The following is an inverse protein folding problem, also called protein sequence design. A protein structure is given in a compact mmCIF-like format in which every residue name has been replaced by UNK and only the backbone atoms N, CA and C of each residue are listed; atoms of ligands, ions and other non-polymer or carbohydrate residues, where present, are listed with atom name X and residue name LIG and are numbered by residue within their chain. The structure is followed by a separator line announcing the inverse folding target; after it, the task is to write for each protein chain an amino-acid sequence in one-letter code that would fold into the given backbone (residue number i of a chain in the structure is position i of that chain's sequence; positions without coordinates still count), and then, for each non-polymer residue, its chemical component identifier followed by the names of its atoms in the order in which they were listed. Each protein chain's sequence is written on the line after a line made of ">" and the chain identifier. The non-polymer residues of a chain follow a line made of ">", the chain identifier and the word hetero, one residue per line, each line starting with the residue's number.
data_IF_758760589342
#
_entry.id   IF_758760589342
#
_cell.length_a   1.000
_cell.length_b   1.000
_cell.length_c   1.000
_cell.angle_alpha   90.00
_cell.angle_beta   90.00
_cell.angle_gamma   90.00
#
_symmetry.space_group_name_H-M   'P 1'
#
loop_
_entity.id
_entity.type
_entity.pdbx_description
1 polymer ?
#
# COMPACT_ATOMS: atom_id res chain seq x y z
N UNK A 1 -8.10 4.00 -16.77
CA UNK A 1 -6.74 4.96 -16.22
C UNK A 1 -6.70 4.65 -14.81
N UNK A 2 -5.56 4.82 -14.25
CA UNK A 2 -5.18 4.83 -12.94
C UNK A 2 -4.16 5.67 -12.35
N UNK A 3 -4.27 6.29 -11.64
CA UNK A 3 -3.49 7.44 -11.23
C UNK A 3 -2.56 6.98 -10.09
N UNK A 4 -1.02 7.20 -10.71
CA UNK A 4 0.24 7.20 -9.97
C UNK A 4 0.21 8.13 -8.45
N UNK A 5 0.67 7.96 -7.47
CA UNK A 5 0.47 8.93 -6.03
C UNK A 5 1.51 8.39 -5.40
N UNK A 6 2.50 9.59 -4.86
CA UNK A 6 3.63 9.92 -4.06
C UNK A 6 3.73 10.40 -2.94
N UNK A 7 3.70 9.79 -1.45
CA UNK A 7 3.16 10.86 -0.20
C UNK A 7 4.85 11.10 -0.04
N UNK A 8 5.38 12.59 -0.12
CA UNK A 8 6.87 13.02 0.28
C UNK A 8 7.37 13.86 1.02
N UNK A 9 8.14 14.19 1.69
CA UNK A 9 8.60 15.30 3.31
C UNK A 9 10.09 14.98 3.05
N UNK A 10 11.02 16.29 3.18
CA UNK A 10 12.39 16.77 3.63
C UNK A 10 13.29 15.81 2.54
N UNK A 11 12.37 14.73 0.90
CA UNK A 11 13.19 14.05 0.38
C UNK A 11 12.77 13.29 -1.16
N UNK A 12 13.16 15.48 -1.73
CA UNK A 12 13.00 15.45 -3.13
C UNK A 12 14.19 14.90 -3.66
N UNK A 13 15.22 14.89 -3.31
CA UNK A 13 16.24 14.31 -3.95
C UNK A 13 16.42 13.03 -3.63
N UNK A 14 16.33 12.17 -2.80
CA UNK A 14 15.91 10.82 -2.69
C UNK A 14 15.12 10.36 -3.30
N UNK A 15 13.93 10.94 -3.38
CA UNK A 15 12.54 10.38 -4.41
C UNK A 15 13.28 10.62 -5.93
N UNK A 16 13.88 11.42 -6.27
CA UNK A 16 14.05 11.46 -7.59
C UNK A 16 15.35 10.45 -7.67
N UNK A 17 16.24 10.35 -6.76
CA UNK A 17 17.21 9.18 -6.98
C UNK A 17 16.82 7.69 -7.08
N UNK A 18 15.65 7.38 -6.45
CA UNK A 18 15.23 6.00 -6.22
C UNK A 18 13.92 5.90 -6.83
N UNK A 19 12.93 6.61 -6.51
CA UNK A 19 11.32 5.73 -6.51
C UNK A 19 11.17 6.63 -8.04
N UNK A 20 11.65 7.97 -8.27
CA UNK A 20 11.34 8.52 -9.89
C UNK A 20 12.38 7.79 -10.67
N UNK A 21 13.56 7.28 -10.52
CA UNK A 21 14.55 6.13 -11.59
C UNK A 21 13.54 5.06 -11.36
N UNK A 22 13.02 4.28 -10.18
CA UNK A 22 12.43 3.38 -10.83
C UNK A 22 11.41 3.00 -11.22
N UNK A 23 10.43 4.53 -11.47
CA UNK A 23 9.29 4.34 -12.16
C UNK A 23 10.11 5.02 -13.73
N UNK A 24 10.71 5.64 -14.13
CA UNK A 24 11.55 6.17 -15.19
C UNK A 24 11.93 4.63 -15.91
N UNK A 25 12.73 3.84 -15.40
CA UNK A 25 13.17 2.43 -15.91
C UNK A 25 12.30 1.55 -16.26
N UNK A 26 10.46 1.73 -15.33
CA UNK A 26 9.85 0.58 -15.77
C UNK A 26 8.96 1.91 -16.57
N UNK A 27 9.50 2.74 -17.58
CA UNK A 27 8.55 3.24 -18.63
C UNK A 27 7.42 4.13 -18.48
N UNK A 28 7.63 5.03 -17.04
CA UNK A 28 6.88 6.08 -16.48
C UNK A 28 7.01 7.28 -17.45
N UNK A 29 7.96 7.51 -18.27
CA UNK A 29 7.97 8.93 -19.24
C UNK A 29 6.64 9.49 -19.86
N UNK A 30 5.50 9.14 -20.25
CA UNK A 30 4.62 9.27 -20.84
C UNK A 30 3.30 9.57 -19.91
N UNK A 31 3.12 9.20 -18.54
CA UNK A 31 2.56 9.37 -17.38
C UNK A 31 2.80 10.46 -16.36
N UNK A 32 1.44 10.90 -16.00
CA UNK A 32 1.02 11.80 -15.34
C UNK A 32 1.70 11.19 -13.32
N UNK A 33 2.46 11.26 -12.61
CA UNK A 33 2.41 11.36 -11.18
C UNK A 33 1.97 12.30 -10.28
N UNK A 34 1.59 12.05 -9.66
CA UNK A 34 0.67 13.26 -8.06
C UNK A 34 1.98 12.89 -7.55
N UNK A 35 2.41 14.32 -7.05
CA UNK A 35 3.31 14.18 -6.16
C UNK A 35 2.67 15.15 -5.20
N UNK A 36 2.53 14.44 -3.75
CA UNK A 36 1.87 15.46 -2.60
C UNK A 36 3.21 15.58 -1.60
N UNK A 37 3.19 16.80 -1.31
CA UNK A 37 4.09 16.79 -0.62
C UNK A 37 3.67 18.43 0.47
N UNK A 38 4.54 18.29 2.07
CA UNK A 38 4.02 19.15 3.20
C UNK A 38 3.94 21.03 1.79
N UNK A 39 3.38 21.84 2.05
CA UNK A 39 3.53 23.21 1.13
C UNK A 39 4.33 23.72 1.64
N UNK A 40 5.05 23.62 2.95
CA UNK A 40 6.37 24.37 3.07
C UNK A 40 7.50 23.94 2.22
N UNK A 41 7.35 22.81 1.64
CA UNK A 41 8.39 22.38 0.88
C UNK A 41 8.14 22.12 -0.75
N UNK A 42 6.88 22.23 -0.97
CA UNK A 42 6.41 22.45 -2.49
C UNK A 42 7.54 23.01 -3.86
N UNK A 43 7.95 24.27 -3.06
CA UNK A 43 9.09 24.62 -3.94
C UNK A 43 10.41 24.01 -4.23
N UNK A 44 10.99 23.27 -3.16
CA UNK A 44 12.05 22.65 -3.45
C UNK A 44 12.04 21.07 -4.36
N UNK A 45 10.29 20.57 -4.05
CA UNK A 45 10.20 19.82 -4.77
C UNK A 45 10.34 20.06 -6.48
N UNK A 46 9.61 20.98 -6.43
CA UNK A 46 9.18 21.68 -7.89
C UNK A 46 10.50 21.92 -9.09
N UNK A 47 11.79 22.31 -8.26
CA UNK A 47 12.68 22.49 -8.74
C UNK A 47 13.80 21.28 -9.25
N UNK A 48 13.13 20.49 -9.12
CA UNK A 48 13.83 18.82 -8.88
C UNK A 48 13.20 17.83 -9.65
N UNK A 49 12.05 17.85 -9.65
CA UNK A 49 11.24 16.99 -10.66
C UNK A 49 10.55 17.30 -11.99
N UNK A 50 10.93 16.41 -12.93
CA UNK A 50 10.42 16.95 -14.11
C UNK A 50 8.65 17.00 -14.60
N UNK A 51 8.61 17.78 -15.63
CA UNK A 51 7.17 18.56 -15.68
C UNK A 51 5.94 17.21 -15.94
N UNK A 52 6.49 15.95 -15.76
CA UNK A 52 5.41 14.67 -15.86
C UNK A 52 5.23 14.38 -14.27
N UNK A 53 5.52 15.13 -13.56
CA UNK A 53 4.79 15.32 -12.26
C UNK A 53 4.53 16.50 -11.59
N UNK A 54 3.10 16.22 -11.10
CA UNK A 54 2.20 17.46 -10.69
C UNK A 54 2.35 17.22 -9.03
N UNK A 55 3.26 18.53 -9.00
CA UNK A 55 3.52 18.42 -7.30
C UNK A 55 2.50 19.19 -6.49
N UNK A 56 1.74 18.84 -6.08
CA UNK A 56 0.62 19.75 -4.88
C UNK A 56 1.35 19.47 -3.23
N UNK A 57 0.78 20.95 -2.96
CA UNK A 57 1.10 21.59 -1.10
C UNK A 57 0.10 20.93 -0.26
N UNK A 58 0.34 19.84 0.26
CA UNK A 58 -0.58 19.92 1.60
C UNK A 58 -0.46 20.49 2.57
N UNK A 59 -1.54 21.35 3.62
CA UNK A 59 -0.74 22.15 4.33
C UNK A 59 -1.03 21.49 5.94
N UNK A 60 -1.01 20.17 6.22
CA UNK A 60 -0.38 19.07 7.14
C UNK A 60 0.82 18.14 6.76
N UNK A 61 2.22 18.30 7.58
CA UNK A 61 2.91 17.77 7.27
C UNK A 61 2.70 16.41 7.76
N UNK A 62 2.30 15.22 7.48
CA UNK A 62 1.38 13.98 7.53
C UNK A 62 1.13 12.85 6.72
N UNK A 63 1.57 11.52 6.82
CA UNK A 63 1.45 10.54 5.44
C UNK A 63 -0.20 10.28 5.28
N UNK A 64 -0.97 10.42 6.44
CA UNK A 64 -2.12 10.22 5.89
C UNK A 64 -2.85 11.39 5.75
N UNK A 65 -2.96 12.70 6.09
CA UNK A 65 -3.34 13.87 5.42
C UNK A 65 -2.84 14.01 3.92
N UNK A 66 -1.28 13.84 3.48
CA UNK A 66 -1.26 13.77 1.80
C UNK A 66 -1.93 12.50 1.58
N UNK A 67 -2.05 11.44 2.06
CA UNK A 67 -3.18 10.54 1.26
C UNK A 67 -4.21 11.21 1.17
N UNK A 68 -5.12 11.59 2.07
CA UNK A 68 -6.10 11.94 2.11
C UNK A 68 -6.67 12.99 0.98
N UNK A 69 -5.49 14.24 1.21
CA UNK A 69 -5.85 14.95 0.04
C UNK A 69 -5.67 14.33 -0.93
N UNK A 70 -4.55 13.89 -1.16
CA UNK A 70 -4.30 13.04 -2.51
C UNK A 70 -5.61 12.43 -3.54
N UNK A 71 -6.62 12.01 -2.30
CA UNK A 71 -7.84 10.72 -2.89
C UNK A 71 -8.98 12.24 -3.01
N UNK A 72 -8.93 13.17 -1.90
CA UNK A 72 -9.59 14.31 -2.46
C UNK A 72 -10.10 14.99 -3.52
N UNK A 73 -8.67 15.27 -3.91
CA UNK A 73 -8.17 15.93 -5.15
C UNK A 73 -8.09 15.58 -6.83
N UNK A 74 -8.32 14.00 -6.69
CA UNK A 74 -7.74 13.29 -7.54
C UNK A 74 -9.39 12.67 -8.21
N UNK A 75 -9.85 12.86 -8.83
CA UNK A 75 -11.44 12.55 -9.71
C UNK A 75 -11.28 10.84 -10.37
N UNK A 76 -10.40 10.07 -10.45
CA UNK A 76 -9.89 8.96 -10.97
C UNK A 76 -10.39 8.15 -9.77
N UNK A 77 -11.22 6.82 -10.70
CA UNK A 77 -11.32 5.75 -9.65
C UNK A 77 -10.59 4.99 -8.66
N UNK A 78 -9.07 4.81 -9.40
CA UNK A 78 -7.94 3.67 -9.14
C UNK A 78 -6.99 4.57 -9.15
N UNK A 79 -6.26 4.54 -7.72
CA UNK A 79 -4.92 5.25 -8.10
C UNK A 79 -3.83 4.03 -7.09
N UNK A 80 -3.02 3.91 -7.03
CA UNK A 80 -1.53 3.60 -7.32
C UNK A 80 -0.61 4.08 -6.42
N UNK A 81 -0.72 4.22 -4.72
CA UNK A 81 0.22 4.47 -4.09
C UNK A 81 1.67 3.98 -3.76
N UNK A 82 2.74 4.84 -4.05
CA UNK A 82 4.23 4.51 -3.60
C UNK A 82 5.01 5.91 -2.97
N UNK A 83 5.90 4.71 -2.02
CA UNK A 83 6.62 5.66 -1.32
C UNK A 83 7.84 6.10 -2.03
N UNK A 84 8.20 7.19 -1.26
CA UNK A 84 9.51 7.90 -2.11
C UNK A 84 11.00 7.87 -1.99
N UNK A 85 10.50 6.82 -1.47
CA UNK A 85 12.86 5.81 -1.49
C UNK A 85 12.56 4.33 -2.37
N UNK A 86 11.52 4.11 -3.01
CA UNK A 86 11.45 2.69 -3.70
C UNK A 86 12.51 2.66 -4.77
N UNK A 87 13.63 1.33 -4.21
CA UNK A 87 15.08 1.03 -5.10
C UNK A 87 14.37 -0.03 -6.46
N UNK A 88 13.75 -0.69 -6.34
CA UNK A 88 12.61 -1.43 -6.95
C UNK A 88 11.31 -2.24 -7.54
N UNK A 89 10.50 -2.31 -8.38
CA UNK A 89 9.46 -3.08 -8.16
C UNK A 89 10.13 -4.31 -9.31
N UNK A 90 9.82 -5.63 -8.24
CA UNK A 90 9.87 -6.76 -8.91
C UNK A 90 8.72 -7.47 -9.27
N UNK A 91 8.83 -8.58 -10.34
CA UNK A 91 7.79 -8.77 -10.39
C UNK A 91 7.95 -10.76 -10.65
N UNK A 92 7.21 -11.84 -10.29
CA UNK A 92 7.70 -12.56 -10.85
C UNK A 92 6.80 -13.57 -11.55
N UNK A 93 7.02 -13.52 -12.96
CA UNK A 93 5.95 -13.55 -13.93
C UNK A 93 5.27 -15.09 -14.25
N UNK A 94 4.64 -15.07 -15.67
CA UNK A 94 3.89 -16.87 -15.15
C UNK A 94 4.96 -17.75 -15.74
N UNK A 95 6.15 -17.27 -16.02
CA UNK A 95 7.50 -18.07 -16.58
C UNK A 95 8.54 -18.60 -15.53
N UNK A 96 7.82 -17.74 -14.43
CA UNK A 96 8.92 -18.01 -13.32
C UNK A 96 10.19 -17.07 -13.21
N UNK A 97 10.01 -16.41 -14.11
CA UNK A 97 11.07 -14.91 -14.10
C UNK A 97 10.88 -14.03 -13.21
N UNK A 98 12.16 -13.51 -12.64
CA UNK A 98 12.14 -12.44 -11.47
C UNK A 98 12.93 -11.66 -11.88
N UNK A 99 12.13 -10.94 -12.14
CA UNK A 99 12.77 -9.29 -13.01
C UNK A 99 12.08 -7.87 -12.43
N UNK A 100 12.80 -6.53 -12.87
CA UNK A 100 12.28 -5.55 -12.97
C UNK A 100 10.57 -5.56 -13.54
N UNK A 101 9.62 -5.00 -12.66
CA UNK A 101 8.39 -4.75 -13.44
C UNK A 101 8.30 -3.33 -14.22
N UNK A 102 7.99 -3.79 -15.48
CA UNK A 102 7.41 -2.17 -15.96
C UNK A 102 6.20 -1.93 -15.58
N UNK A 103 5.80 -0.36 -15.76
CA UNK A 103 4.80 0.45 -14.87
C UNK A 103 3.60 -0.31 -15.64
N UNK A 104 3.17 -0.86 -17.27
CA UNK A 104 2.32 -1.31 -17.08
C UNK A 104 1.92 -2.91 -16.71
N UNK A 105 3.28 -3.41 -16.35
CA UNK A 105 2.67 -4.99 -15.58
C UNK A 105 2.39 -4.65 -14.49
N UNK A 106 2.86 -3.53 -13.72
CA UNK A 106 2.21 -3.29 -12.34
C UNK A 106 0.65 -2.53 -12.45
N UNK A 107 0.56 -1.87 -13.16
CA UNK A 107 -1.14 -1.42 -13.56
C UNK A 107 -2.06 -2.52 -13.34
N UNK A 108 -1.46 -3.54 -14.68
CA UNK A 108 -2.12 -4.73 -15.26
C UNK A 108 -2.45 -5.71 -13.80
N UNK A 109 -1.50 -5.79 -13.18
CA UNK A 109 -1.52 -6.53 -12.17
C UNK A 109 -2.51 -6.02 -10.77
N UNK A 110 -2.47 -4.64 -10.72
CA UNK A 110 -3.88 -4.11 -9.65
C UNK A 110 -4.82 -4.06 -10.58
N UNK A 111 -5.30 -3.66 -11.56
CA UNK A 111 -6.03 -4.11 -12.31
C UNK A 111 -6.90 -4.91 -11.90
N UNK A 112 -6.30 -6.25 -12.34
CA UNK A 112 -7.07 -7.13 -11.43
C UNK A 112 -7.25 -7.61 -10.64
N UNK A 113 -6.31 -7.36 -9.90
CA UNK A 113 -6.52 -7.25 -8.04
C UNK A 113 -8.19 -6.64 -7.46
N UNK A 114 -7.96 -5.06 -8.51
CA UNK A 114 -9.19 -4.17 -7.97
C UNK A 114 -10.00 -4.79 -8.45
N UNK A 115 -10.68 -5.57 -9.26
CA UNK A 115 -11.81 -6.26 -10.08
C UNK A 115 -12.34 -6.43 -8.72
N UNK A 116 -12.22 -7.14 -7.51
CA UNK A 116 -12.44 -7.70 -6.51
C UNK A 116 -12.48 -7.17 -5.05
N UNK A 117 -11.46 -5.78 -4.96
CA UNK A 117 -11.42 -5.04 -3.83
C UNK A 117 -11.34 -3.79 -3.84
N UNK A 118 -11.73 -2.74 -2.69
CA UNK A 118 -10.88 -1.64 -2.87
C UNK A 118 -9.54 -1.43 -2.78
N UNK A 119 -8.97 -2.39 -1.64
CA UNK A 119 -7.74 -2.37 -1.44
C UNK A 119 -6.83 -3.91 -2.19
N UNK A 120 -5.75 -2.92 -2.82
CA UNK A 120 -4.89 -4.54 -3.19
C UNK A 120 -3.30 -3.86 -2.74
N UNK A 121 -2.47 -4.99 -1.96
CA UNK A 121 -1.19 -4.43 -1.71
C UNK A 121 -0.14 -5.41 -2.61
N UNK A 122 0.93 -5.12 -2.54
CA UNK A 122 2.08 -5.96 -3.23
C UNK A 122 2.91 -7.08 -1.62
N UNK A 123 3.60 -7.82 -2.30
CA UNK A 123 3.82 -8.91 -1.17
C UNK A 123 5.66 -7.55 -0.61
N UNK A 124 5.44 -7.99 0.72
CA UNK A 124 6.19 -6.91 1.53
C UNK A 124 7.99 -6.88 0.80
N UNK A 125 8.57 -7.96 0.74
CA UNK A 125 9.64 -7.94 0.35
C UNK A 125 10.16 -9.04 -0.78
N UNK A 126 10.53 -8.10 -1.82
CA UNK A 126 11.06 -8.69 -3.40
C UNK A 126 12.23 -9.81 -3.19
N UNK A 127 12.06 -10.76 -2.97
CA UNK A 127 12.94 -11.83 -2.67
C UNK A 127 12.13 -13.42 -3.66
N UNK A 128 12.91 -13.68 -4.73
CA UNK A 128 12.28 -14.86 -5.54
C UNK A 128 12.13 -16.16 -4.65
N UNK A 129 12.75 -16.88 -3.82
CA UNK A 129 12.61 -17.47 -3.14
C UNK A 129 11.24 -17.46 -1.95
N UNK A 130 10.63 -16.66 -1.41
CA UNK A 130 9.04 -15.83 -1.20
C UNK A 130 8.12 -15.77 -1.85
N UNK A 131 8.31 -15.17 -2.90
CA UNK A 131 7.43 -14.50 -4.05
C UNK A 131 6.70 -15.84 -4.30
N UNK A 132 5.17 -15.91 -4.77
CA UNK A 132 4.32 -16.91 -5.04
C UNK A 132 3.80 -16.50 -6.29
N UNK A 133 3.35 -17.25 -7.03
CA UNK A 133 2.20 -16.78 -8.42
C UNK A 133 1.29 -17.36 -7.80
N UNK A 134 0.48 -16.48 -6.72
CA UNK A 134 -0.64 -16.35 -6.24
C UNK A 134 -1.17 -15.15 -5.64
N UNK A 135 -2.79 -15.04 -5.04
CA UNK A 135 -3.15 -13.46 -4.80
C UNK A 135 -3.46 -14.30 -3.57
N UNK A 136 -3.29 -13.43 -2.43
CA UNK A 136 -4.18 -13.69 -1.20
C UNK A 136 -5.13 -12.32 -0.87
N UNK A 137 -6.12 -13.49 -0.04
CA UNK A 137 -7.20 -12.70 -0.13
C UNK A 137 -7.64 -13.06 1.66
N UNK A 138 -8.10 -11.35 2.04
CA UNK A 138 -7.81 -11.23 3.67
C UNK A 138 -6.83 -11.87 4.46
N UNK A 139 -6.81 -11.07 5.55
CA UNK A 139 -5.71 -11.89 6.31
C UNK A 139 -4.11 -11.74 5.74
N UNK A 140 -4.15 -11.06 5.19
CA UNK A 140 -2.99 -10.87 4.11
C UNK A 140 -2.17 -9.37 4.62
N UNK A 141 -0.52 -9.08 5.02
CA UNK A 141 -0.84 -7.78 5.05
C UNK A 141 -0.35 -7.48 3.74
N UNK A 142 -0.83 -5.52 3.50
CA UNK A 142 -0.36 -4.89 2.84
C UNK A 142 0.19 -3.53 3.05
N UNK A 143 1.53 -3.83 2.56
CA UNK A 143 2.39 -2.99 3.17
C UNK A 143 1.89 -1.70 2.32
N UNK A 144 2.01 -0.25 3.02
CA UNK A 144 1.82 1.23 2.71
C UNK A 144 2.61 1.38 1.98
N UNK A 145 4.09 0.85 1.61
CA UNK A 145 5.10 1.08 0.24
C UNK A 145 4.62 1.29 -1.08
N UNK A 146 3.91 0.11 -1.62
CA UNK A 146 3.02 0.23 -2.82
C UNK A 146 1.91 -0.57 -2.42
N UNK A 147 0.76 0.04 -3.08
CA UNK A 147 -0.73 -0.52 -3.14
C UNK A 147 -1.61 0.07 -3.76
N UNK A 148 -2.15 -0.03 -3.81
CA UNK A 148 -3.70 0.38 -4.90
C UNK A 148 -5.33 0.63 -4.19
N UNK A 149 -5.70 1.38 -4.67
CA UNK A 149 -7.13 1.25 -4.48
C UNK A 149 -8.20 1.51 -5.67
N UNK A 150 -9.44 1.30 -4.77
CA UNK A 150 -10.42 2.17 -5.61
C UNK A 150 -10.82 3.72 -4.85
N UNK A 151 -10.99 4.77 -5.02
CA UNK A 151 -11.09 5.69 -4.26
C UNK A 151 -12.65 6.15 -4.30
N UNK A 152 -13.04 5.45 -3.41
CA UNK A 152 -14.51 5.36 -3.46
C UNK A 152 -14.89 6.13 -2.01
N UNK A 153 -15.74 7.16 -1.86
CA UNK A 153 -15.98 8.13 -0.38
C UNK A 153 -16.04 6.89 1.06
N UNK A 154 -16.32 5.92 0.64
CA UNK A 154 -16.71 4.37 1.88
C UNK A 154 -14.81 3.96 2.33
N UNK A 155 -14.07 3.81 1.21
CA UNK A 155 -12.75 3.61 1.64
C UNK A 155 -12.18 4.12 2.64
N UNK A 156 -12.22 3.39 3.97
CA UNK A 156 -11.88 4.08 5.27
C UNK A 156 -10.28 4.66 5.52
N UNK A 157 -10.22 5.71 5.34
CA UNK A 157 -8.45 6.06 6.12
C UNK A 157 -8.33 6.76 7.33
N UNK A 158 -7.07 6.30 7.72
CA UNK A 158 -6.80 5.98 9.28
C UNK A 158 -6.63 6.98 9.47
N UNK A 159 -6.47 7.67 10.55
CA UNK A 159 -6.06 9.56 11.66
C UNK A 159 -5.15 9.31 12.02
N UNK A 160 -3.76 8.59 11.87
CA UNK A 160 -2.90 8.19 12.57
C UNK A 160 -2.02 7.83 11.55
N UNK A 161 -0.59 8.52 11.49
CA UNK A 161 0.52 7.84 10.64
C UNK A 161 1.42 6.58 11.12
N UNK A 162 0.98 6.19 12.46
CA UNK A 162 1.34 4.95 13.02
C UNK A 162 0.47 3.96 12.71
N UNK A 163 1.06 2.70 12.42
CA UNK A 163 0.14 1.68 11.68
C UNK A 163 -1.06 1.96 10.82
N UNK A 164 -1.07 2.90 9.72
CA UNK A 164 -2.21 3.19 8.87
C UNK A 164 -1.97 2.52 7.91
N UNK A 165 -0.82 1.03 7.27
CA UNK A 165 -1.69 -0.27 6.66
C UNK A 165 -2.40 -0.40 7.32
N UNK A 166 -1.79 -1.41 8.39
CA UNK A 166 -2.61 -2.18 9.15
C UNK A 166 -4.24 -1.44 9.40
N UNK A 167 -4.67 -0.26 9.80
CA UNK A 167 -5.78 0.08 10.62
C UNK A 167 -6.29 0.42 8.77
N UNK A 168 -6.12 0.73 7.85
CA UNK A 168 -6.60 0.76 6.59
C UNK A 168 -7.23 -0.74 6.14
N UNK A 169 -6.43 -2.15 6.03
CA UNK A 169 -6.98 -3.01 5.80
C UNK A 169 -7.41 -3.61 6.89
N UNK A 170 -7.45 -3.38 7.84
CA UNK A 170 -8.49 -3.68 8.99
C UNK A 170 -9.80 -2.83 8.85
N UNK A 171 -9.86 -1.91 8.69
CA UNK A 171 -10.95 -0.99 8.16
C UNK A 171 -11.99 -1.53 6.90
N UNK A 172 -11.08 -2.09 5.96
CA UNK A 172 -12.27 -2.36 4.81
C UNK A 172 -12.21 -4.21 5.33
N UNK A 173 -11.73 -4.83 5.83
CA UNK A 173 -12.13 -6.40 6.45
C UNK A 173 -13.51 -5.95 7.05
N UNK A 174 -13.31 -5.69 8.26
CA UNK A 174 -14.16 -4.83 9.33
C UNK A 174 -15.75 -4.82 8.55
N UNK A 175 -15.44 -3.99 7.30
CA UNK A 175 -16.75 -3.64 6.93
C UNK A 175 -17.50 -4.81 5.78
N UNK A 176 -16.89 -5.62 5.96
CA UNK A 176 -16.47 -6.75 4.87
C UNK A 176 -16.51 -6.77 3.73
N UNK A 177 -15.56 -5.80 3.30
CA UNK A 177 -14.86 -5.88 2.10
C UNK A 177 -13.45 -6.45 2.16
N UNK A 178 -13.90 -7.62 1.10
CA UNK A 178 -12.29 -8.27 0.89
C UNK A 178 -10.94 -7.04 0.57
N UNK A 179 -9.87 -7.86 0.86
CA UNK A 179 -8.51 -7.14 0.77
C UNK A 179 -7.64 -8.18 -0.62
N UNK A 180 -6.62 -7.63 -0.90
CA UNK A 180 -6.36 -8.71 -2.10
C UNK A 180 -4.49 -8.07 -1.54
N UNK A 181 -3.63 -8.78 -1.71
CA UNK A 181 -2.46 -9.03 -1.97
C UNK A 181 -1.56 -10.15 -2.95
N UNK A 182 -0.86 -9.05 -4.31
CA UNK A 182 -0.49 -9.96 -5.19
C UNK A 182 1.22 -10.76 -4.67
N UNK A 183 0.89 -11.43 -4.18
CA UNK A 183 2.31 -12.30 -3.82
C UNK A 183 3.21 -12.49 -4.35
N UNK A 184 2.76 -12.11 -6.39
CA UNK A 184 4.08 -12.46 -7.25
C UNK A 184 4.84 -10.65 -7.77
N UNK A 185 4.13 -10.04 -6.87
CA UNK A 185 4.58 -8.27 -7.43
C UNK A 185 5.07 -7.83 -5.68
N UNK A 186 6.33 -7.08 -5.23
CA UNK A 186 7.20 -6.89 -4.68
C UNK A 186 7.64 -5.75 -4.88
N UNK A 187 8.29 -4.89 -3.66
CA UNK A 187 9.18 -3.52 -3.69
C UNK A 187 10.12 -3.80 -2.86
N UNK A 188 11.11 -3.22 -3.44
CA UNK A 188 12.24 -3.30 -2.52
C UNK A 188 12.29 -1.58 -2.34
N UNK A 189 12.71 -2.04 -0.93
CA UNK A 189 12.96 -0.36 -0.27
C UNK A 189 14.10 -0.80 0.82
N UNK A 190 14.64 0.07 1.71
CA UNK A 190 15.43 0.19 2.84
C UNK A 190 14.34 1.17 3.69
N UNK A 191 13.47 0.30 4.30
CA UNK A 191 12.82 0.61 5.37
C UNK A 191 13.86 1.46 6.73
N UNK A 192 13.47 2.52 7.10
CA UNK A 192 14.12 2.95 8.44
C UNK A 192 15.50 3.90 8.58
N UNK A 193 16.48 3.69 7.15
CA UNK A 193 17.69 3.47 6.74
C UNK A 193 17.98 5.40 6.40
N UNK A 194 16.98 5.76 5.79
CA UNK A 194 17.14 6.80 4.90
C UNK A 194 16.79 7.71 5.87
N UNK A 195 17.33 8.97 6.21
CA UNK A 195 17.35 10.30 6.57
C UNK A 195 16.10 10.69 6.24
N UNK A 196 15.64 12.07 6.87
CA UNK A 196 14.37 12.73 6.27
C UNK A 196 12.83 11.80 6.60
N UNK A 197 11.73 12.02 5.66
CA UNK A 197 10.97 11.81 5.81
C UNK A 197 9.71 11.78 6.52
N UNK A 198 8.54 11.44 6.90
CA UNK A 198 7.79 11.31 7.97
C UNK A 198 7.81 10.61 8.96
N UNK A 199 9.21 9.88 9.48
CA UNK A 199 9.11 9.10 10.15
C UNK A 199 9.67 9.95 11.35
N UNK A 200 10.53 11.39 11.03
CA UNK A 200 11.10 12.09 12.52
C UNK A 200 10.50 11.66 13.85
N UNK A 201 9.37 11.99 13.71
CA UNK A 201 8.09 12.25 14.70
C UNK A 201 8.17 10.66 15.68
N UNK A 202 8.43 9.56 15.09
CA UNK A 202 7.76 8.59 15.66
C UNK A 202 8.91 7.67 16.84
N UNK A 203 8.11 7.35 17.83
CA UNK A 203 9.07 7.23 19.08
C UNK A 203 8.46 5.79 19.38
N UNK A 204 8.96 5.07 19.71
CA UNK A 204 8.31 3.55 20.68
C UNK A 204 7.21 3.59 21.59
N UNK A 205 6.88 4.70 22.21
CA UNK A 205 5.53 5.45 23.12
C UNK A 205 4.56 5.00 21.99
N UNK A 206 4.83 5.80 20.72
CA UNK A 206 3.58 6.09 20.06
C UNK A 206 3.49 5.20 19.23
N UNK A 207 4.55 4.13 19.05
CA UNK A 207 3.79 2.86 18.53
C UNK A 207 3.39 1.83 19.37
N UNK A 208 3.96 1.57 20.39
CA UNK A 208 3.42 0.85 21.15
C UNK A 208 1.29 1.38 21.30
N UNK A 209 1.07 2.71 21.81
CA UNK A 209 0.03 2.89 21.49
C UNK A 209 -0.68 3.25 20.35
N UNK A 210 -0.17 3.02 19.21
CA UNK A 210 -0.66 2.98 18.38
C UNK A 210 -1.31 1.38 17.93
N UNK A 211 -0.12 0.45 18.24
CA UNK A 211 -0.41 -0.84 17.97
C UNK A 211 -1.76 -1.49 19.04
N UNK A 212 -1.89 -0.98 20.55
CA UNK A 212 -2.94 -1.26 21.21
C UNK A 212 -4.06 -0.73 20.91
N UNK A 213 -4.31 0.53 20.15
CA UNK A 213 -5.81 1.16 19.85
C UNK A 213 -5.70 0.51 18.64
N UNK A 214 -4.96 -0.20 17.40
CA UNK A 214 -5.60 -0.96 16.59
C UNK A 214 -5.95 -2.26 16.86
N UNK A 215 -5.24 -2.76 17.98
CA UNK A 215 -5.55 -4.04 18.37
C UNK A 215 -6.77 -4.31 19.11
N UNK A 216 -7.50 -3.09 19.78
CA UNK A 216 -8.19 -3.45 20.75
C UNK A 216 -9.51 -2.68 19.92
N UNK A 217 -9.05 -2.35 18.38
CA UNK A 217 -10.11 -1.54 17.53
C UNK A 217 -10.69 -3.13 16.45
N UNK A 218 -9.71 -4.07 16.60
CA UNK A 218 -10.21 -4.67 15.39
C UNK A 218 -9.64 -6.28 16.17
N UNK A 219 -9.73 -6.62 17.72
CA UNK A 219 -9.79 -7.76 18.32
C UNK A 219 -10.29 -9.19 17.91
N UNK A 220 -11.05 -9.20 16.86
CA UNK A 220 -11.99 -10.05 16.21
C UNK A 220 -11.05 -10.55 14.95
N UNK A 221 -10.45 -9.67 14.45
CA UNK A 221 -8.97 -9.84 13.12
C UNK A 221 -7.72 -10.25 13.47
N UNK A 222 -7.25 -9.26 14.42
CA UNK A 222 -5.98 -9.18 14.58
C UNK A 222 -5.54 -9.41 16.37
N UNK A 223 -3.89 -9.89 16.74
CA UNK A 223 -3.84 -9.79 18.06
C UNK A 223 -1.88 -9.11 17.89
N UNK A 224 -2.00 -8.65 19.41
CA UNK A 224 -0.86 -8.08 19.59
C UNK A 224 0.16 -8.93 19.62
N UNK A 225 1.55 -8.96 18.96
CA UNK A 225 2.83 -9.73 19.12
C UNK A 225 4.03 -9.09 19.44
N UNK A 226 5.00 -9.54 19.80
CA UNK A 226 6.48 -8.88 20.68
C UNK A 226 7.36 -9.31 18.98
N UNK A 227 7.73 -8.33 18.40
CA UNK A 227 8.79 -9.10 17.53
C UNK A 227 10.11 -9.63 18.15
N UNK A 228 11.34 -10.35 17.52
CA UNK A 228 12.21 -10.43 17.96
C UNK A 228 13.22 -9.15 17.96
N UNK A 229 12.80 -8.35 18.18
CA UNK A 229 13.82 -6.84 18.62
C UNK A 229 13.00 -6.23 19.34
N UNK A 230 11.85 -7.03 20.19
CA UNK A 230 11.04 -6.18 21.62
C UNK A 230 10.15 -5.43 21.17
N UNK A 231 10.00 -5.26 19.88
CA UNK A 231 9.25 -3.96 19.45
C UNK A 231 7.60 -4.71 19.19
N UNK A 232 6.41 -4.09 19.27
CA UNK A 232 5.22 -4.67 19.68
C UNK A 232 4.90 -4.34 17.90
N UNK A 233 4.07 -5.71 17.26
CA UNK A 233 3.29 -5.31 16.23
C UNK A 233 1.76 -6.27 16.24
N UNK A 234 1.55 -6.16 14.76
CA UNK A 234 -0.31 -7.04 15.03
C UNK A 234 0.46 -8.29 14.07
N UNK A 235 -0.25 -8.97 14.53
CA UNK A 235 -0.75 -10.34 13.55
C UNK A 235 -2.26 -10.67 13.64
N UNK A 236 -2.80 -11.19 12.39
CA UNK A 236 -3.85 -11.94 11.93
C UNK A 236 -4.14 -13.16 12.73
N UNK A 237 -5.45 -13.09 13.33
CA UNK A 237 -5.70 -14.42 13.75
C UNK A 237 -6.12 -15.32 13.39
N UNK A 238 -6.47 -15.35 11.94
CA UNK A 238 -6.65 -16.17 10.65
C UNK A 238 -5.85 -16.20 9.90
N UNK A 239 -5.44 -16.99 8.72
CA UNK A 239 -4.45 -17.16 7.66
C UNK A 239 -5.46 -16.56 6.97
N UNK A 240 -4.77 -15.95 5.02
CA UNK A 240 -5.50 -15.64 4.30
C UNK A 240 -5.73 -17.00 3.54
N UNK A 241 -7.04 -16.72 2.47
CA UNK A 241 -7.21 -17.46 1.54
C UNK A 241 -6.17 -17.30 0.27
N UNK A 242 -5.40 -18.33 -0.29
CA UNK A 242 -4.87 -17.88 -1.37
C UNK A 242 -5.59 -18.47 -2.77
N UNK A 243 -4.95 -17.85 -3.59
CA UNK A 243 -5.80 -18.14 -5.06
C UNK A 243 -4.57 -18.10 -6.12
N UNK A 244 -4.85 -19.39 -7.27
CA UNK A 244 -3.51 -19.32 -8.00
C UNK A 244 -3.94 -17.78 -9.31
N UNK A 245 -3.01 -17.18 -9.46
CA UNK A 245 -2.80 -16.02 -10.87
C UNK A 245 -3.73 -16.27 -11.59
N UNK A 246 -4.23 -17.18 -11.61
CA UNK A 246 -4.80 -17.53 -13.50
C UNK A 246 -6.35 -17.68 -12.90
N UNK A 247 -6.52 -17.61 -11.49
CA UNK A 247 -8.19 -18.20 -11.39
C UNK A 247 -8.70 -17.26 -10.30
N UNK A 248 -8.52 -15.92 -10.35
CA UNK A 248 -8.99 -14.79 -9.37
C UNK A 248 -10.58 -15.22 -9.38
N UNK A 249 -11.03 -15.11 -10.32
CA UNK A 249 -12.56 -14.74 -10.87
C UNK A 249 -13.35 -15.33 -10.28
N UNK A 250 -13.05 -17.02 -9.99
CA UNK A 250 -14.29 -17.88 -10.21
C UNK A 250 -14.68 -18.10 -8.75
N UNK A 251 -14.17 -17.44 -7.51
CA UNK A 251 -14.33 -18.25 -5.81
C UNK A 251 -14.66 -16.87 -4.92
N UNK A 252 -14.56 -15.51 -5.63
CA UNK A 252 -14.91 -14.53 -4.57
C UNK A 252 -16.04 -13.90 -4.37
N UNK A 253 -17.14 -15.26 -4.79
CA UNK A 253 -18.94 -15.13 -5.39
C UNK A 253 -18.86 -15.86 -3.89
N UNK A 254 -18.25 -16.90 -3.33
CA UNK A 254 -18.96 -17.98 -2.11
C UNK A 254 -18.64 -18.07 -1.09
N UNK A 255 -17.46 -16.83 -0.51
CA UNK A 255 -17.30 -16.34 0.76
C UNK A 255 -17.74 -15.40 0.80
N UNK A 256 -18.54 -14.68 0.77
CA UNK A 256 -19.62 -13.92 1.14
C UNK A 256 -20.63 -14.63 1.91
N UNK A 257 -21.35 -15.65 1.58
CA UNK A 257 -22.58 -16.42 1.75
C UNK A 257 -22.53 -17.37 2.56
N UNK A 258 -21.30 -17.63 3.46
CA UNK A 258 -21.29 -19.12 5.05
C UNK A 258 -21.56 -18.25 6.04
N UNK A 259 -21.81 -16.70 6.18
CA UNK A 259 -21.87 -16.37 7.52
C UNK A 259 -23.95 -16.22 7.38
N UNK A 260 -24.93 -16.99 7.49
CA UNK A 260 -26.03 -16.60 7.60
C UNK A 260 -26.94 -18.01 7.65
N UNK A 261 -27.31 -18.16 8.92
CA UNK A 261 -27.87 -19.32 9.06
C UNK A 261 -27.36 -21.16 9.94
N UNK A 262 -27.12 -20.10 11.13
CA UNK A 262 -26.92 -21.01 12.53
C UNK A 262 -27.39 -20.32 13.85
N UNK A 263 -28.94 -20.82 13.74
CA UNK A 263 -29.67 -19.79 14.95
C UNK A 263 -30.97 -19.77 14.79
N UNK A 264 -32.02 -20.77 14.54
CA UNK A 264 -33.14 -20.34 14.86
C UNK A 264 -33.74 -21.79 14.84
N UNK A 265 -33.57 -22.30 16.17
CA UNK A 265 -34.41 -23.43 16.51
C UNK A 265 -35.68 -23.12 17.38
#
# INVERSE_FOLDING_TARGET
>A
MIRWVCCSAGRADLFMEKTWATLSRGGFGHRQLLLVVPQAERDAYLWKVPMTVKVVGCPVRSLVAQRKMARHITEEYKMIFIDDDIEAIRILDASGQFHHASCNEVETAFEMGLEHTNLCGVYPVANRGWMKRTVSINNAYIVGALYAIRNTPDLAEPNNDEMEDWARQLAEQAAGRPVCRLNYLAVQTKYWKNPGGLQTERTVAKRIAAVDAVAASFQELVRKVTRKNGLPDLRFLNRSTQLAQDHPSQRLVNSTSGVALAHMS
#
